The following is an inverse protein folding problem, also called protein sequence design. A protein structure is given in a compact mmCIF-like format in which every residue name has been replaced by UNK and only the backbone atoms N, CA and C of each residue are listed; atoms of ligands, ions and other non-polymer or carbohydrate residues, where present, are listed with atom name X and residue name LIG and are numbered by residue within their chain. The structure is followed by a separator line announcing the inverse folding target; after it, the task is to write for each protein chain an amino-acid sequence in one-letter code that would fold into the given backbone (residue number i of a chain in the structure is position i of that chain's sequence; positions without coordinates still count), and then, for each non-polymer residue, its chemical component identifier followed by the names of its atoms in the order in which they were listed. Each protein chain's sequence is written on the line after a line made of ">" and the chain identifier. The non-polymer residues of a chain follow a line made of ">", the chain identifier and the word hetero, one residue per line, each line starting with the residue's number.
data_IF_210037531404
#
_entry.id   IF_210037531404
#
_cell.length_a   1.000
_cell.length_b   1.000
_cell.length_c   1.000
_cell.angle_alpha   90.00
_cell.angle_beta   90.00
_cell.angle_gamma   90.00
#
_symmetry.space_group_name_H-M   'P 1'
#
loop_
_entity.id
_entity.type
_entity.pdbx_description
1 polymer ?
#
# COMPACT_ATOMS: atom_id res chain seq x y z
N UNK A 1 12.67 -37.23 -4.01
CA UNK A 1 12.23 -35.74 -4.22
C UNK A 1 12.40 -34.59 -4.69
N UNK A 2 12.95 -33.96 -5.97
CA UNK A 2 13.76 -32.91 -6.46
C UNK A 2 13.00 -31.90 -6.34
N UNK A 3 13.79 -31.03 -5.02
CA UNK A 3 13.49 -29.33 -4.92
C UNK A 3 13.21 -28.81 -6.51
N UNK A 4 11.97 -28.26 -6.46
CA UNK A 4 11.46 -27.43 -7.80
C UNK A 4 12.21 -26.33 -7.54
N UNK A 5 12.70 -26.00 -8.87
CA UNK A 5 13.83 -25.28 -9.54
C UNK A 5 12.89 -23.46 -8.93
N UNK A 6 12.77 -22.74 -8.01
CA UNK A 6 12.04 -21.79 -6.57
C UNK A 6 12.12 -20.59 -8.00
N UNK A 7 13.81 -20.53 -8.50
CA UNK A 7 14.17 -19.32 -9.20
C UNK A 7 12.99 -19.60 -10.47
N UNK A 8 13.54 -20.69 -11.28
CA UNK A 8 12.30 -20.67 -12.58
C UNK A 8 10.99 -20.81 -12.59
N UNK A 9 10.45 -20.96 -11.04
CA UNK A 9 8.48 -21.19 -10.83
C UNK A 9 8.69 -19.88 -10.49
N UNK A 10 9.28 -18.89 -9.82
CA UNK A 10 8.91 -17.48 -9.69
C UNK A 10 8.97 -16.62 -10.93
N UNK A 11 10.08 -16.68 -12.03
CA UNK A 11 10.28 -16.17 -13.29
C UNK A 11 8.49 -16.75 -14.29
N UNK A 12 8.40 -18.15 -14.51
CA UNK A 12 7.40 -18.20 -14.80
C UNK A 12 5.72 -17.83 -14.45
N UNK A 13 6.01 -18.02 -13.17
CA UNK A 13 4.79 -17.17 -11.81
C UNK A 13 4.64 -15.52 -12.75
N UNK A 14 5.94 -14.34 -12.22
CA UNK A 14 5.80 -13.14 -12.53
C UNK A 14 5.36 -12.94 -14.07
N UNK A 15 6.32 -14.13 -15.36
CA UNK A 15 5.69 -14.02 -17.05
C UNK A 15 4.29 -13.95 -16.58
N UNK A 16 3.50 -14.71 -16.09
CA UNK A 16 1.77 -15.36 -16.47
C UNK A 16 1.16 -14.37 -15.60
N UNK A 17 1.60 -14.06 -14.79
CA UNK A 17 0.47 -13.31 -13.80
C UNK A 17 0.67 -11.62 -13.84
N UNK A 18 1.96 -11.43 -14.40
CA UNK A 18 2.34 -9.87 -14.25
C UNK A 18 2.63 -9.31 -15.73
N UNK A 19 2.91 -9.77 -16.36
CA UNK A 19 3.60 -10.01 -17.95
C UNK A 19 5.05 -9.57 -17.62
N UNK A 20 5.71 -10.11 -16.81
CA UNK A 20 7.29 -9.19 -16.51
C UNK A 20 8.46 -10.45 -16.92
N UNK A 21 9.19 -9.84 -17.57
CA UNK A 21 10.61 -10.77 -18.45
C UNK A 21 11.24 -10.19 -17.44
N UNK A 22 12.29 -10.80 -16.61
CA UNK A 22 14.07 -10.63 -16.12
C UNK A 22 14.66 -9.71 -17.03
N UNK A 23 15.17 -9.13 -15.95
CA UNK A 23 16.52 -8.02 -16.82
C UNK A 23 17.72 -8.78 -15.80
N UNK A 24 18.87 -8.64 -16.69
CA UNK A 24 20.04 -8.51 -16.08
C UNK A 24 20.92 -7.73 -16.18
N UNK A 25 21.06 -7.31 -15.47
CA UNK A 25 21.16 -5.84 -15.84
C UNK A 25 23.25 -5.86 -15.46
N UNK A 26 23.86 -6.64 -14.69
CA UNK A 26 25.18 -6.78 -14.60
C UNK A 26 26.50 -7.83 -14.71
N UNK A 27 27.31 -7.41 -15.67
CA UNK A 27 28.08 -8.28 -16.23
C UNK A 27 28.80 -9.36 -15.30
N UNK A 28 29.14 -8.61 -14.15
CA UNK A 28 29.58 -9.06 -12.82
C UNK A 28 28.93 -10.60 -11.93
N UNK A 29 27.35 -9.81 -12.22
CA UNK A 29 26.59 -10.81 -11.63
C UNK A 29 25.40 -11.33 -12.93
N UNK A 30 25.37 -12.16 -13.64
CA UNK A 30 24.91 -12.43 -14.80
C UNK A 30 23.54 -13.20 -14.58
N UNK A 31 23.41 -13.81 -13.23
CA UNK A 31 22.10 -14.43 -12.72
C UNK A 31 21.45 -13.43 -11.91
N UNK A 32 21.95 -12.60 -11.71
CA UNK A 32 20.89 -11.82 -10.83
C UNK A 32 19.54 -10.90 -11.58
N UNK A 33 18.33 -11.51 -11.33
CA UNK A 33 17.74 -11.31 -12.27
C UNK A 33 16.62 -10.22 -11.90
N UNK A 34 16.43 -8.86 -12.41
CA UNK A 34 15.52 -7.74 -11.71
C UNK A 34 14.50 -7.97 -12.62
N UNK A 35 13.29 -7.62 -11.26
CA UNK A 35 11.78 -7.90 -11.88
C UNK A 35 11.56 -6.09 -11.45
N UNK A 36 10.81 -5.76 -12.61
CA UNK A 36 10.22 -4.23 -12.19
C UNK A 36 9.34 -3.95 -13.20
N UNK A 37 8.31 -3.08 -12.82
CA UNK A 37 7.33 -2.49 -13.44
C UNK A 37 7.46 -1.87 -14.88
N UNK A 38 6.57 -2.66 -16.20
CA UNK A 38 6.93 -1.76 -17.40
C UNK A 38 6.59 -0.39 -17.38
N UNK A 39 5.56 -0.01 -16.41
CA UNK A 39 5.17 1.39 -16.48
C UNK A 39 6.46 2.72 -16.00
N UNK A 40 6.43 2.42 -14.80
CA UNK A 40 7.20 3.30 -13.78
C UNK A 40 8.70 2.77 -13.77
N UNK A 41 8.85 1.67 -14.08
CA UNK A 41 10.32 1.48 -13.67
C UNK A 41 10.96 0.78 -12.86
N UNK A 42 9.95 0.95 -11.13
CA UNK A 42 10.41 0.33 -10.12
C UNK A 42 10.41 -0.84 -10.13
N UNK A 43 11.36 -1.08 -9.20
CA UNK A 43 12.20 -2.70 -8.71
C UNK A 43 11.12 -3.00 -7.82
N UNK A 44 9.97 -4.58 -7.81
CA UNK A 44 9.49 -5.35 -6.69
C UNK A 44 10.22 -6.36 -6.37
N UNK A 45 11.48 -6.83 -7.45
CA UNK A 45 11.87 -8.17 -6.96
C UNK A 45 13.46 -8.05 -7.63
N UNK A 46 14.19 -8.93 -6.55
CA UNK A 46 15.47 -9.45 -7.68
C UNK A 46 15.96 -10.24 -6.86
N UNK A 47 16.03 -11.52 -7.76
CA UNK A 47 16.87 -12.67 -7.54
C UNK A 47 18.02 -12.74 -7.46
N UNK A 48 18.98 -12.80 -6.96
CA UNK A 48 20.49 -13.30 -6.74
C UNK A 48 20.58 -15.20 -6.42
N UNK A 49 22.10 -15.13 -7.07
CA UNK A 49 22.49 -16.67 -6.15
C UNK A 49 23.87 -15.42 -5.52
N UNK A 50 23.43 -15.95 -4.31
CA UNK A 50 24.24 -15.07 -3.39
C UNK A 50 25.55 -15.89 -2.40
N UNK A 51 26.94 -15.68 -2.51
CA UNK A 51 27.64 -16.43 -1.29
C UNK A 51 27.17 -16.86 -0.03
N UNK A 52 27.11 -17.76 0.57
CA UNK A 52 26.19 -17.90 1.45
C UNK A 52 27.09 -17.39 2.61
N UNK A 53 27.82 -17.00 2.79
CA UNK A 53 29.14 -16.25 3.72
C UNK A 53 28.29 -14.51 3.53
N UNK A 54 27.93 -14.15 2.47
CA UNK A 54 27.33 -12.95 2.40
C UNK A 54 26.48 -12.56 3.24
N UNK A 55 25.52 -13.51 3.36
CA UNK A 55 23.93 -13.80 4.07
C UNK A 55 24.35 -14.22 5.57
N UNK A 56 25.66 -14.18 6.38
CA UNK A 56 26.07 -14.56 7.60
C UNK A 56 25.28 -16.11 7.75
N UNK A 57 25.25 -17.09 6.77
CA UNK A 57 25.27 -18.04 6.67
C UNK A 57 26.19 -19.15 6.69
N UNK A 58 26.83 -20.30 7.30
CA UNK A 58 26.88 -21.42 7.33
C UNK A 58 27.55 -22.19 6.26
N UNK A 59 28.54 -23.10 5.76
CA UNK A 59 28.72 -23.46 4.76
C UNK A 59 29.09 -23.03 3.72
N UNK A 60 30.23 -23.59 2.59
CA UNK A 60 30.55 -22.94 1.40
C UNK A 60 29.07 -23.00 0.77
N UNK A 61 29.49 -22.19 -0.76
CA UNK A 61 28.71 -22.03 -2.06
C UNK A 61 27.87 -21.01 -1.97
N UNK A 62 26.80 -21.24 -2.79
CA UNK A 62 25.90 -19.90 -3.37
C UNK A 62 24.53 -20.56 -3.00
N UNK A 63 23.71 -19.58 -2.70
CA UNK A 63 22.37 -19.97 -2.29
C UNK A 63 21.39 -18.88 -3.44
N UNK A 64 20.22 -18.80 -4.14
CA UNK A 64 19.30 -18.29 -4.40
C UNK A 64 18.59 -18.13 -3.44
N UNK A 65 18.33 -16.46 -3.19
CA UNK A 65 17.04 -15.84 -2.47
C UNK A 65 16.71 -14.53 -3.33
N UNK A 66 15.66 -14.06 -2.83
CA UNK A 66 14.94 -12.99 -3.42
C UNK A 66 14.64 -11.84 -2.58
N UNK A 67 15.75 -10.71 -3.08
CA UNK A 67 14.67 -9.52 -2.23
C UNK A 67 13.35 -9.09 -2.70
N UNK A 68 12.42 -8.81 -1.79
CA UNK A 68 11.29 -8.14 -1.49
C UNK A 68 10.83 -7.14 -1.37
N UNK A 69 9.79 -6.01 -1.89
CA UNK A 69 9.74 -4.92 -0.78
C UNK A 69 8.52 -5.51 0.28
N UNK A 70 8.56 -4.93 1.42
CA UNK A 70 7.98 -5.25 2.46
C UNK A 70 7.57 -4.01 3.18
N UNK A 71 6.07 -3.92 3.42
CA UNK A 71 5.91 -2.62 4.36
C UNK A 71 6.52 -2.90 5.72
N UNK A 72 6.98 -1.62 6.20
CA UNK A 72 7.95 -1.39 6.98
C UNK A 72 7.77 -1.96 8.44
N UNK A 73 5.96 -1.95 8.78
CA UNK A 73 5.57 -2.92 10.29
C UNK A 73 5.65 -3.89 9.96
N UNK A 74 5.66 -5.10 8.67
CA UNK A 74 6.20 -6.69 8.59
C UNK A 74 7.04 -6.94 8.35
N UNK A 75 7.99 -6.00 8.42
CA UNK A 75 10.04 -6.83 8.47
C UNK A 75 10.40 -7.15 9.46
N UNK A 76 9.76 -7.02 10.65
CA UNK A 76 10.10 -7.45 11.54
C UNK A 76 9.88 -8.59 12.18
N UNK A 77 8.38 -9.06 11.69
CA UNK A 77 7.55 -10.50 11.90
C UNK A 77 8.23 -11.26 10.71
N UNK A 78 8.54 -11.03 9.72
CA UNK A 78 9.32 -11.49 9.02
C UNK A 78 10.95 -12.25 9.62
N UNK A 79 11.32 -11.50 9.81
CA UNK A 79 12.86 -11.31 9.96
C UNK A 79 12.97 -12.77 11.71
N UNK A 80 11.66 -12.61 11.99
CA UNK A 80 11.48 -13.97 13.38
C UNK A 80 11.20 -15.27 12.67
N UNK A 81 11.04 -15.33 11.40
CA UNK A 81 10.52 -16.73 10.77
C UNK A 81 11.95 -17.19 10.02
N UNK A 82 11.77 -18.62 10.27
CA UNK A 82 12.88 -19.36 9.10
C UNK A 82 13.12 -19.47 7.62
N UNK A 83 14.36 -18.70 7.03
CA UNK A 83 13.64 -18.19 6.12
C UNK A 83 14.28 -16.72 5.27
N UNK A 84 13.89 -16.17 6.41
CA UNK A 84 13.65 -14.70 6.26
C UNK A 84 15.53 -13.81 6.69
N UNK A 85 15.98 -13.12 5.70
CA UNK A 85 16.96 -12.04 6.49
C UNK A 85 16.87 -10.51 6.05
N UNK A 86 17.91 -10.07 6.85
CA UNK A 86 17.64 -8.23 6.23
C UNK A 86 18.29 -8.30 5.10
N UNK A 87 17.04 -7.50 4.07
CA UNK A 87 18.04 -7.24 2.97
C UNK A 87 19.57 -7.29 2.96
N UNK A 88 19.58 -7.88 1.52
CA UNK A 88 21.16 -7.68 0.69
C UNK A 88 21.02 -6.61 -0.28
N UNK A 89 21.87 -6.19 0.23
CA UNK A 89 22.01 -4.66 -0.78
C UNK A 89 20.69 -3.73 -0.63
N UNK A 90 19.57 -3.99 -0.96
CA UNK A 90 18.52 -3.21 -0.55
C UNK A 90 18.35 -2.42 1.00
N UNK A 91 17.33 -1.40 0.99
CA UNK A 91 17.05 -0.68 2.27
C UNK A 91 16.29 -1.62 3.01
N UNK A 92 17.08 -2.13 4.51
CA UNK A 92 16.31 -3.14 5.44
C UNK A 92 15.11 -2.24 5.92
N UNK A 93 15.18 -1.14 5.97
CA UNK A 93 13.56 -1.06 6.53
C UNK A 93 12.10 -0.94 5.76
N UNK A 94 12.14 -1.56 4.55
CA UNK A 94 11.58 -1.62 3.33
C UNK A 94 11.82 -2.79 2.32
N UNK A 95 12.54 -4.01 2.86
CA UNK A 95 12.90 -4.71 1.84
C UNK A 95 13.08 -5.79 2.82
N UNK A 96 13.39 -7.07 2.64
CA UNK A 96 13.66 -8.38 3.11
C UNK A 96 14.23 -9.10 2.13
N UNK A 97 14.95 -10.40 2.67
CA UNK A 97 16.02 -11.07 1.91
C UNK A 97 15.00 -12.81 1.90
N UNK A 98 14.43 -13.48 0.66
CA UNK A 98 13.98 -14.59 1.45
C UNK A 98 14.63 -15.86 0.57
N UNK A 99 15.11 -16.95 1.22
CA UNK A 99 15.71 -17.78 1.31
C UNK A 99 15.15 -18.62 0.39
N UNK A 100 15.51 -19.20 -1.24
CA UNK A 100 14.95 -20.18 -2.10
C UNK A 100 15.34 -21.13 -2.07
N UNK A 101 15.75 -22.03 -0.79
CA UNK A 101 15.84 -22.93 -0.30
C UNK A 101 14.80 -24.32 0.04
N UNK A 102 13.60 -23.60 0.17
CA UNK A 102 12.05 -24.66 0.55
C UNK A 102 12.38 -24.13 1.75
N UNK A 103 13.22 -23.16 2.60
CA UNK A 103 12.71 -22.82 4.24
C UNK A 103 11.66 -22.17 4.43
N UNK A 104 11.10 -21.20 3.26
CA UNK A 104 10.13 -20.58 3.05
C UNK A 104 8.93 -21.50 2.63
N UNK A 105 7.55 -21.65 2.50
CA UNK A 105 6.82 -22.18 1.64
C UNK A 105 6.09 -21.59 0.37
N UNK A 106 5.58 -22.49 -0.33
CA UNK A 106 5.24 -21.52 -1.67
C UNK A 106 4.17 -20.50 -1.50
N UNK A 107 3.32 -20.33 -0.70
CA UNK A 107 1.74 -19.71 -0.86
C UNK A 107 2.61 -18.64 -0.16
N UNK A 108 3.31 -18.49 0.79
CA UNK A 108 3.96 -17.18 1.67
C UNK A 108 4.79 -16.64 1.01
N UNK A 109 6.02 -17.10 -0.71
CA UNK A 109 6.92 -16.72 -0.95
C UNK A 109 5.73 -15.76 -2.16
N UNK A 110 4.81 -16.53 -2.77
CA UNK A 110 3.95 -15.99 -3.92
C UNK A 110 3.24 -14.88 -3.16
N UNK A 111 2.67 -14.67 -1.54
CA UNK A 111 1.90 -13.93 -0.83
C UNK A 111 2.92 -12.64 -1.23
N UNK A 112 4.56 -12.68 -0.46
CA UNK A 112 5.37 -11.54 -0.81
C UNK A 112 5.69 -11.43 -2.05
N UNK A 113 5.50 -11.90 -2.91
CA UNK A 113 6.29 -11.26 -4.63
C UNK A 113 4.79 -10.38 -4.70
N UNK A 114 3.44 -11.26 -4.78
CA UNK A 114 2.20 -10.22 -5.15
C UNK A 114 2.19 -8.79 -4.46
N UNK A 115 2.25 -9.02 -2.95
CA UNK A 115 2.45 -7.63 -1.96
C UNK A 115 3.65 -6.88 -2.43
N UNK A 116 4.43 -7.21 -2.45
CA UNK A 116 5.67 -6.43 -3.30
C UNK A 116 5.26 -5.56 -4.88
N UNK A 117 4.85 -6.20 -5.14
CA UNK A 117 4.21 -6.23 -7.03
C UNK A 117 3.19 -5.19 -6.78
N UNK A 118 2.27 -5.22 -5.82
CA UNK A 118 1.12 -4.40 -5.15
C UNK A 118 1.91 -2.95 -4.55
N UNK A 119 2.96 -2.54 -3.56
CA UNK A 119 2.96 -1.81 -3.06
C UNK A 119 3.89 -0.73 -4.33
N UNK A 120 4.78 -1.41 -5.16
CA UNK A 120 5.60 -0.77 -6.10
C UNK A 120 4.87 -0.18 -7.67
N UNK A 121 3.56 -1.13 -7.82
CA UNK A 121 2.91 -0.73 -8.82
C UNK A 121 2.36 0.43 -8.83
N UNK A 122 1.90 0.84 -9.97
CA UNK A 122 0.79 2.36 -10.34
C UNK A 122 -0.46 1.76 -10.29
N UNK A 123 -1.00 2.54 -10.04
CA UNK A 123 -2.89 2.00 -10.40
C UNK A 123 -2.73 1.93 -11.32
N UNK A 124 -2.16 2.41 -12.67
CA UNK A 124 -2.79 1.91 -14.15
C UNK A 124 -2.67 0.90 -14.39
N UNK A 125 -1.26 0.14 -14.00
CA UNK A 125 -1.10 -1.34 -13.81
C UNK A 125 -2.03 -2.08 -12.83
N UNK A 126 -2.23 -1.96 -11.79
CA UNK A 126 -3.34 -2.88 -11.05
C UNK A 126 -4.61 -2.63 -11.78
N UNK A 127 -5.42 -1.64 -12.47
CA UNK A 127 -6.39 -1.40 -13.24
C UNK A 127 -6.43 -2.19 -14.19
N UNK A 128 -5.41 -2.49 -14.71
CA UNK A 128 -4.81 -3.53 -16.41
C UNK A 128 -5.08 -5.25 -15.68
N UNK A 129 -4.49 -5.15 -14.51
CA UNK A 129 -4.46 -6.64 -14.16
C UNK A 129 -5.60 -7.25 -13.21
N UNK A 130 -6.60 -5.94 -13.26
CA UNK A 130 -7.88 -6.00 -11.96
C UNK A 130 -7.72 -6.46 -10.61
N UNK A 131 -6.32 -5.92 -10.33
CA UNK A 131 -5.81 -5.77 -8.84
C UNK A 131 -6.63 -4.65 -8.27
N UNK A 132 -7.10 -5.14 -6.67
CA UNK A 132 -7.97 -3.63 -6.14
C UNK A 132 -6.83 -2.85 -5.93
N UNK A 133 -7.64 -1.77 -6.48
CA UNK A 133 -6.60 -0.36 -6.10
C UNK A 133 -7.34 0.60 -5.36
N UNK A 134 -8.09 0.48 -4.45
CA UNK A 134 -9.20 1.20 -3.40
C UNK A 134 -8.18 1.37 -2.16
N UNK A 135 -7.99 2.63 -2.24
CA UNK A 135 -7.47 3.03 -0.99
C UNK A 135 -8.67 4.12 0.39
N UNK A 136 -8.02 3.44 1.03
CA UNK A 136 -8.60 4.38 1.78
C UNK A 136 -8.11 5.39 2.72
N UNK A 137 -8.55 6.59 2.59
CA UNK A 137 -8.05 7.67 3.21
C UNK A 137 -8.90 8.23 4.45
N UNK A 138 -7.97 9.16 5.54
CA UNK A 138 -9.03 10.07 6.11
C UNK A 138 -8.61 11.35 6.20
N UNK A 139 -9.52 12.63 5.69
CA UNK A 139 -9.58 13.63 5.60
C UNK A 139 -10.17 14.65 6.64
N UNK A 140 -9.43 15.70 7.07
CA UNK A 140 -10.07 16.84 8.06
C UNK A 140 -11.32 17.68 7.31
N UNK A 141 -12.36 17.50 7.88
CA UNK A 141 -13.06 18.60 7.76
C UNK A 141 -13.34 19.40 9.02
N UNK A 142 -12.82 21.25 8.53
CA UNK A 142 -12.66 21.99 9.96
C UNK A 142 -14.52 22.81 9.67
N UNK A 143 -15.10 22.66 10.59
CA UNK A 143 -16.85 22.82 10.30
C UNK A 143 -16.59 24.98 10.35
N UNK A 144 -15.16 25.17 11.01
CA UNK A 144 -15.14 26.62 10.76
C UNK A 144 -15.11 27.15 8.86
N UNK A 145 -14.59 26.24 7.98
CA UNK A 145 -14.57 26.21 6.92
C UNK A 145 -15.68 25.69 5.30
N UNK A 146 -16.05 25.00 6.49
CA UNK A 146 -16.84 23.71 5.39
C UNK A 146 -18.16 22.99 6.13
N UNK A 147 -19.36 22.96 5.74
CA UNK A 147 -19.99 22.55 6.67
C UNK A 147 -20.66 21.15 5.96
N UNK A 148 -19.29 20.45 5.75
CA UNK A 148 -19.55 18.77 5.31
C UNK A 148 -21.05 18.15 5.60
N UNK A 149 -21.54 18.10 7.01
CA UNK A 149 -22.38 17.59 7.75
C UNK A 149 -23.86 18.00 6.64
N UNK A 150 -23.90 19.37 6.28
CA UNK A 150 -25.47 19.95 5.68
C UNK A 150 -25.20 19.34 4.78
N UNK A 151 -24.11 19.68 3.94
CA UNK A 151 -24.04 19.28 2.20
C UNK A 151 -24.01 17.88 1.84
N UNK A 152 -23.77 16.95 2.49
CA UNK A 152 -23.87 14.98 2.57
C UNK A 152 -25.05 15.20 3.23
N UNK A 153 -25.80 15.49 3.79
CA UNK A 153 -27.33 14.83 4.31
C UNK A 153 -28.31 15.40 2.93
N UNK A 154 -28.20 16.35 2.49
CA UNK A 154 -28.68 17.18 1.52
C UNK A 154 -28.67 16.37 0.06
N UNK A 155 -27.33 16.35 -0.20
CA UNK A 155 -27.37 15.89 -1.61
C UNK A 155 -26.53 14.50 -1.82
N UNK A 156 -25.96 13.57 -0.85
CA UNK A 156 -25.26 12.64 -0.96
C UNK A 156 -24.36 12.48 -1.42
N UNK A 157 -23.96 13.47 -2.48
CA UNK A 157 -22.81 13.96 -2.93
C UNK A 157 -22.30 15.18 -2.98
N UNK A 158 -20.54 15.40 -2.90
CA UNK A 158 -20.30 16.97 -2.84
C UNK A 158 -19.15 17.09 -3.70
N UNK A 159 -18.41 17.89 -3.66
CA UNK A 159 -17.13 18.36 -4.11
C UNK A 159 -16.54 19.02 -2.78
N UNK A 160 -15.41 17.77 -2.55
CA UNK A 160 -14.72 17.62 -1.82
C UNK A 160 -12.89 18.30 -2.12
N UNK A 161 -12.30 19.22 -1.12
CA UNK A 161 -11.39 19.48 -1.41
C UNK A 161 -10.16 18.40 -1.63
N UNK A 162 -9.49 18.30 -2.60
CA UNK A 162 -8.29 16.87 -2.88
C UNK A 162 -6.65 17.64 -2.82
N UNK A 163 -6.03 17.02 -1.23
CA UNK A 163 -5.37 17.48 -0.87
C UNK A 163 -4.14 16.67 -1.07
N UNK A 164 -4.36 15.23 -1.54
CA UNK A 164 -3.13 14.12 -1.56
C UNK A 164 -3.96 13.46 -3.47
N UNK A 165 -2.86 12.72 -3.41
CA UNK A 165 -3.07 11.59 -5.07
C UNK A 165 -4.56 10.62 -4.67
N UNK A 166 -5.51 11.15 -4.02
CA UNK A 166 -6.99 10.33 -3.75
C UNK A 166 -7.65 10.43 -5.34
N UNK A 167 -7.60 9.20 -5.63
CA UNK A 167 -8.00 8.70 -6.83
C UNK A 167 -9.88 7.98 -6.90
N UNK A 168 -10.35 8.29 -8.11
CA UNK A 168 -11.99 7.69 -8.84
C UNK A 168 -11.56 6.06 -7.65
N UNK A 169 -13.11 5.82 -7.15
CA UNK A 169 -13.27 4.62 -6.11
C UNK A 169 -12.00 4.19 -4.74
N UNK A 170 -11.72 5.48 -4.80
CA UNK A 170 -11.09 5.43 -3.17
C UNK A 170 -11.70 5.30 -2.10
N UNK A 171 -12.06 5.76 -0.93
CA UNK A 171 -12.90 5.86 -0.04
C UNK A 171 -12.04 6.81 0.79
N UNK A 172 -12.81 7.72 0.89
CA UNK A 172 -12.61 9.05 2.11
C UNK A 172 -13.40 8.50 3.21
N UNK A 173 -12.94 8.54 4.29
CA UNK A 173 -13.63 9.30 5.65
C UNK A 173 -13.30 11.00 6.26
N UNK A 174 -14.27 11.40 6.07
CA UNK A 174 -14.45 12.41 6.60
C UNK A 174 -14.03 12.41 8.49
N UNK A 175 -12.71 13.00 9.13
CA UNK A 175 -12.67 13.33 10.09
C UNK A 175 -13.34 14.82 10.42
N UNK A 176 -14.80 14.98 11.36
CA UNK A 176 -15.01 16.38 11.68
C UNK A 176 -14.40 16.71 12.89
N UNK A 177 -13.77 17.78 12.72
CA UNK A 177 -12.68 18.37 13.62
C UNK A 177 -13.84 18.84 14.55
N UNK A 178 -13.07 19.29 15.82
CA UNK A 178 -13.43 19.89 16.98
C UNK A 178 -14.88 20.71 16.69
N UNK A 179 -16.22 21.09 17.32
CA UNK A 179 -15.85 20.26 18.81
C UNK A 179 -16.79 18.53 18.27
N UNK A 180 -16.77 18.08 17.01
CA UNK A 180 -17.42 17.12 16.99
C UNK A 180 -15.99 16.13 16.63
N UNK A 181 -15.00 16.49 16.55
CA UNK A 181 -13.76 15.59 17.01
C UNK A 181 -14.02 13.95 16.39
N UNK A 182 -14.69 13.24 15.42
CA UNK A 182 -15.30 12.03 15.30
C UNK A 182 -15.19 12.10 13.50
N UNK A 183 -14.68 10.67 12.97
CA UNK A 183 -14.73 10.60 11.32
C UNK A 183 -16.50 10.39 11.55
N UNK A 184 -16.83 11.40 10.79
CA UNK A 184 -18.46 11.30 10.72
C UNK A 184 -19.27 10.73 8.85
N UNK A 185 -18.31 10.68 7.70
CA UNK A 185 -18.88 10.16 6.54
C UNK A 185 -17.29 8.87 6.36
N UNK A 186 -18.12 7.90 5.74
CA UNK A 186 -17.19 7.24 4.55
C UNK A 186 -18.45 7.56 3.48
N UNK A 187 -17.14 7.89 2.42
CA UNK A 187 -18.08 8.18 1.06
C UNK A 187 -16.87 7.44 -0.35
N UNK A 188 -17.20 7.36 -1.15
CA UNK A 188 -16.72 6.70 -2.09
C UNK A 188 -16.67 8.06 -3.22
N UNK A 189 -15.32 8.12 -3.68
CA UNK A 189 -14.89 9.06 -4.97
C UNK A 189 -15.10 8.68 -6.43
N UNK A 190 -16.02 9.47 -6.59
CA UNK A 190 -16.29 9.10 -7.97
C UNK A 190 -15.48 9.76 -9.15
N UNK A 191 -15.19 11.06 -8.80
CA UNK A 191 -14.20 11.96 -9.63
C UNK A 191 -13.12 12.41 -9.12
N UNK A 192 -11.90 12.47 -9.59
CA UNK A 192 -10.89 13.03 -8.92
C UNK A 192 -10.20 13.90 -9.78
N UNK A 193 -9.13 15.16 -9.23
CA UNK A 193 -8.69 15.96 -10.43
C UNK A 193 -9.19 17.03 -10.79
N UNK A 194 -10.66 17.30 -10.18
CA UNK A 194 -11.40 18.26 -11.24
C UNK A 194 -10.50 19.28 -10.91
N UNK A 195 -10.24 20.28 -11.99
CA UNK A 195 -9.19 22.08 -11.89
C UNK A 195 -10.61 22.60 -10.94
N UNK A 196 -10.13 23.10 -10.02
CA UNK A 196 -10.94 24.25 -8.90
C UNK A 196 -10.09 25.52 -8.67
N UNK A 197 -10.83 26.22 -9.17
CA UNK A 197 -10.08 27.65 -8.59
C UNK A 197 -10.41 28.31 -7.63
N UNK A 198 -9.92 28.55 -6.30
CA UNK A 198 -10.20 28.91 -5.07
C UNK A 198 -11.04 30.24 -4.87
N UNK A 199 -11.74 30.77 -4.36
CA UNK A 199 -12.48 32.04 -4.33
C UNK A 199 -11.78 32.69 -2.97
N UNK A 200 -11.15 31.78 -1.71
CA UNK A 200 -11.23 31.80 -0.67
C UNK A 200 -9.41 32.28 -0.71
N UNK A 201 -9.21 33.96 0.20
CA UNK A 201 -8.31 34.54 0.31
C UNK A 201 -7.15 33.21 1.07
N UNK A 202 -7.77 32.85 2.12
CA UNK A 202 -7.08 31.65 3.13
C UNK A 202 -6.85 30.23 2.72
N UNK A 203 -7.94 29.89 1.86
CA UNK A 203 -7.19 28.77 0.94
C UNK A 203 -7.02 28.27 -0.22
N UNK A 204 -5.68 27.97 -0.67
CA UNK A 204 -5.60 27.32 -1.98
C UNK A 204 -5.88 26.17 -2.49
N UNK A 205 -7.21 26.08 -2.81
CA UNK A 205 -7.70 24.57 -3.60
C UNK A 205 -7.67 24.85 -4.89
N UNK A 206 -6.56 24.22 -5.77
CA UNK A 206 -6.23 24.40 -6.89
C UNK A 206 -6.97 22.61 -7.70
N UNK A 207 -7.98 22.11 -7.16
CA UNK A 207 -8.10 20.72 -7.50
C UNK A 207 -9.40 20.22 -6.10
N UNK A 208 -10.33 20.17 -6.60
CA UNK A 208 -11.45 18.56 -6.00
C UNK A 208 -11.65 17.70 -6.51
N UNK A 209 -12.30 16.98 -5.48
CA UNK A 209 -13.29 15.57 -6.16
C UNK A 209 -13.97 15.90 -5.44
N UNK A 210 -15.37 14.62 -7.00
CA UNK A 210 -16.56 14.33 -6.24
C UNK A 210 -16.74 13.35 -5.62
N UNK A 211 -16.92 13.30 -4.26
CA UNK A 211 -17.24 12.41 -3.94
C UNK A 211 -19.08 11.88 -3.20
N UNK A 212 -19.05 10.67 -2.80
CA UNK A 212 -20.68 10.62 -2.39
C UNK A 212 -20.26 9.41 -0.95
N UNK A 213 -21.28 10.14 0.22
CA UNK A 213 -22.16 9.46 1.10
C UNK A 213 -22.04 7.91 1.10
N UNK A 214 -21.62 6.76 1.23
CA UNK A 214 -21.88 5.47 1.64
C UNK A 214 -21.98 5.31 3.16
N UNK A 215 -21.80 5.98 4.16
CA UNK A 215 -22.24 5.32 5.59
C UNK A 215 -21.91 7.06 6.18
N UNK A 216 -23.24 7.37 7.14
CA UNK A 216 -23.36 7.91 8.21
C UNK A 216 -22.61 7.75 9.71
N UNK A 217 -21.71 7.85 10.25
CA UNK A 217 -21.38 7.50 11.71
C UNK A 217 -22.08 8.74 12.65
N UNK A 218 -22.05 8.00 13.82
CA UNK A 218 -22.50 8.98 14.90
C UNK A 218 -21.28 9.35 15.35
N UNK A 219 -21.58 10.57 15.90
CA UNK A 219 -19.76 10.86 16.66
C UNK A 219 -19.31 10.00 17.56
N UNK A 220 -19.85 9.36 18.13
CA UNK A 220 -19.93 8.42 19.49
C UNK A 220 -18.49 7.34 18.62
N UNK A 221 -19.25 6.40 17.77
CA UNK A 221 -18.80 5.62 17.02
C UNK A 221 -17.45 5.88 16.46
N UNK A 222 -16.86 5.82 15.94
CA UNK A 222 -15.32 7.00 15.43
C UNK A 222 -14.77 8.04 16.42
N UNK A 223 -15.37 8.00 17.32
CA UNK A 223 -15.09 9.39 18.21
C UNK A 223 -12.94 9.73 18.51
N UNK A 224 -12.49 10.17 18.33
CA UNK A 224 -11.55 10.34 18.69
C UNK A 224 -10.60 10.02 19.91
N UNK A 225 -10.93 9.12 20.56
CA UNK A 225 -10.54 8.07 21.74
C UNK A 225 -10.35 6.96 21.03
N UNK A 226 -11.32 6.33 20.57
CA UNK A 226 -10.89 5.04 19.70
C UNK A 226 -10.06 5.41 18.60
N UNK A 227 -10.11 6.23 17.88
CA UNK A 227 -9.09 6.83 16.87
C UNK A 227 -7.79 6.99 17.32
N UNK A 228 -7.29 6.85 18.77
CA UNK A 228 -6.03 6.85 19.25
C UNK A 228 -6.01 5.47 19.69
N UNK A 229 -6.65 4.54 19.75
CA UNK A 229 -6.41 3.11 20.14
C UNK A 229 -5.71 2.54 18.57
N UNK A 230 -6.07 2.86 17.28
CA UNK A 230 -5.56 2.55 16.50
C UNK A 230 -4.24 3.52 16.31
N UNK A 231 -3.99 4.33 16.69
CA UNK A 231 -2.33 4.85 16.44
C UNK A 231 -2.96 6.26 15.67
N UNK A 232 -4.03 6.64 15.93
CA UNK A 232 -4.39 8.60 15.12
C UNK A 232 -4.72 8.80 16.08
N UNK A 233 -3.56 10.00 16.44
CA UNK A 233 -3.65 10.62 17.75
C UNK A 233 -4.24 12.35 17.13
N UNK A 234 -4.18 12.87 16.08
CA UNK A 234 -4.53 13.87 15.07
C UNK A 234 -4.29 13.66 13.62
N UNK A 235 -5.78 14.28 13.27
CA UNK A 235 -6.14 14.27 11.70
C UNK A 235 -5.83 16.17 11.30
N UNK A 236 -4.38 16.09 11.18
CA UNK A 236 -4.38 17.75 10.52
C UNK A 236 -4.10 18.10 9.09
N UNK A 237 -3.95 16.65 8.17
CA UNK A 237 -3.97 16.56 6.77
C UNK A 237 -4.36 15.27 6.64
N UNK A 238 -4.63 15.13 5.16
CA UNK A 238 -5.06 13.49 4.41
C UNK A 238 -3.77 13.06 5.08
N UNK A 239 -4.70 11.22 5.27
CA UNK A 239 -3.87 10.17 5.75
C UNK A 239 -4.12 8.87 5.12
N UNK A 240 -3.45 8.01 4.97
CA UNK A 240 -3.90 6.83 4.97
C UNK A 240 -4.75 5.95 6.04
N UNK A 241 -6.02 5.26 6.09
CA UNK A 241 -6.24 4.51 7.18
C UNK A 241 -5.31 3.50 7.52
N UNK A 242 -5.60 2.93 8.84
CA UNK A 242 -4.52 1.72 9.23
C UNK A 242 -5.65 0.90 9.02
N UNK A 243 -4.67 -0.16 8.82
CA UNK A 243 -5.18 -1.44 8.45
C UNK A 243 -6.14 -1.98 9.21
N UNK A 244 -6.10 -1.92 10.61
CA UNK A 244 -6.83 -2.53 11.45
C UNK A 244 -8.07 -1.98 11.89
N UNK A 245 -7.90 -0.51 11.55
CA UNK A 245 -9.03 0.03 11.68
C UNK A 245 -10.19 -0.14 10.69
N UNK A 246 -9.89 0.04 9.65
CA UNK A 246 -10.38 -0.34 8.50
C UNK A 246 -11.00 -1.92 8.24
N UNK A 247 -10.14 -3.00 9.31
CA UNK A 247 -11.11 -4.37 9.49
C UNK A 247 -12.21 -4.03 10.70
N UNK A 248 -11.74 -3.31 11.84
CA UNK A 248 -12.60 -2.73 12.17
C UNK A 248 -13.93 -2.38 12.27
N UNK A 249 -14.05 -1.21 11.34
CA UNK A 249 -15.34 -0.47 10.81
C UNK A 249 -15.98 -1.70 9.53
N UNK A 250 -15.21 -2.51 9.26
CA UNK A 250 -15.15 -3.49 8.20
C UNK A 250 -16.56 -4.83 9.30
N UNK A 251 -15.81 -4.96 10.48
CA UNK A 251 -16.96 -5.94 10.91
C UNK A 251 -18.26 -5.70 11.90
N UNK A 252 -18.41 -4.26 11.65
CA UNK A 252 -19.71 -3.70 12.36
C UNK A 252 -21.01 -3.49 11.51
N UNK A 253 -20.76 -5.10 10.12
CA UNK A 253 -21.69 -4.94 9.45
C UNK A 253 -22.79 -5.85 10.14
#
# INVERSE_FOLDING_TARGET
>A
MSNPNLRQFILDYVDRHYNTAPEYLWKRDPNYAVLRHQDNRKWYAIIMDIPRSSLGLQGEGRIDAINLKCPTEMVDDFLQQKGFLPAYHMNKANWITVLLDGSVDQETLLFLINSSFDITATRQTKQALQIDTQTEWIVPANPKYYDVEKELRENGIILWKQSNNVAVDDIVYIYVTAPTAAIRYQCLVLEANIPHRSKHKDLRVDRVMRIQCLKEFSPTQLSRDLLRQFGITAVRGPRRMPKALSDEIASWK
#
